data_IF_413545644461
#
_entry.id   IF_413545644461
#
_cell.length_a   1.000
_cell.length_b   1.000
_cell.length_c   1.000
_cell.angle_alpha   90.00
_cell.angle_beta   90.00
_cell.angle_gamma   90.00
#
_symmetry.space_group_name_H-M   'P 1'
#
loop_
_entity.id
_entity.type
_entity.pdbx_description
1 polymer ?
#
# COMPACT_ATOMS: atom_id res chain seq x y z
N UNK A 1 -10.42 13.25 -1.96
CA UNK A 1 -9.51 13.06 -3.27
C UNK A 1 -8.69 12.18 -2.47
N UNK A 2 -8.22 10.91 -3.37
CA UNK A 2 -6.83 9.61 -2.93
C UNK A 2 -6.08 10.42 -2.89
N UNK A 3 -5.45 11.45 -3.89
CA UNK A 3 -4.25 12.00 -3.65
C UNK A 3 -3.67 12.50 -2.50
N UNK A 4 -4.28 13.66 -1.61
CA UNK A 4 -4.58 14.31 -0.86
C UNK A 4 -4.29 12.94 0.41
N UNK A 5 -5.20 12.22 0.78
CA UNK A 5 -5.20 10.92 1.45
C UNK A 5 -3.68 10.38 1.52
N UNK A 6 -3.34 10.08 0.62
CA UNK A 6 -1.50 9.77 0.49
C UNK A 6 -0.24 10.25 0.62
N UNK A 7 -1.09 12.03 0.30
CA UNK A 7 0.14 13.17 0.43
C UNK A 7 0.07 12.80 2.57
N UNK A 8 -1.37 12.96 2.95
CA UNK A 8 -1.32 12.48 4.50
C UNK A 8 -0.71 11.32 5.31
N UNK A 9 -0.95 10.73 4.62
CA UNK A 9 -0.05 9.09 4.82
C UNK A 9 1.49 9.14 4.48
N UNK A 10 2.08 9.69 3.44
CA UNK A 10 3.65 10.24 3.63
C UNK A 10 4.13 11.32 4.15
N UNK A 11 3.04 12.45 4.69
CA UNK A 11 3.42 13.19 5.47
C UNK A 11 3.82 12.86 7.02
N UNK A 12 4.92 13.34 7.55
CA UNK A 12 5.57 13.09 8.81
C UNK A 12 5.74 14.45 9.49
N UNK A 13 5.37 14.21 10.78
CA UNK A 13 5.47 15.33 11.88
C UNK A 13 4.63 16.73 11.50
N UNK A 14 3.31 16.69 10.36
CA UNK A 14 2.34 17.88 10.44
C UNK A 14 3.20 18.00 9.16
N UNK A 15 4.51 18.04 8.52
CA UNK A 15 4.85 18.80 7.29
C UNK A 15 4.08 18.47 5.99
N UNK A 16 3.50 19.20 5.58
CA UNK A 16 2.70 18.60 4.19
C UNK A 16 3.33 19.08 3.31
N UNK A 17 3.86 20.45 2.66
CA UNK A 17 4.65 20.74 1.87
C UNK A 17 5.30 20.11 1.60
N UNK A 18 6.20 19.26 2.67
CA UNK A 18 7.71 18.39 1.94
C UNK A 18 6.93 17.10 1.41
N UNK A 19 5.95 16.59 2.13
CA UNK A 19 4.54 15.31 1.52
C UNK A 19 4.31 15.77 0.52
N UNK A 20 3.95 16.86 -0.54
CA UNK A 20 3.48 16.96 -1.07
C UNK A 20 4.50 17.29 -2.24
N UNK A 21 5.89 17.80 -2.28
CA UNK A 21 6.91 17.73 -2.85
C UNK A 21 7.73 16.38 -3.48
N UNK A 22 7.93 15.50 -1.94
CA UNK A 22 7.87 14.03 -2.25
C UNK A 22 7.16 13.45 -3.12
N UNK A 23 5.96 13.77 -3.34
CA UNK A 23 4.81 13.02 -4.05
C UNK A 23 5.19 13.35 -5.49
N UNK A 24 5.09 15.26 -6.15
CA UNK A 24 5.00 15.59 -6.78
C UNK A 24 6.52 15.44 -7.70
N UNK A 25 7.61 15.20 -7.08
CA UNK A 25 8.95 15.05 -7.12
C UNK A 25 9.27 13.26 -7.45
N UNK A 26 8.29 12.75 -7.32
CA UNK A 26 7.95 10.90 -7.82
C UNK A 26 7.36 11.10 -9.08
N UNK A 27 6.53 11.84 -9.29
CA UNK A 27 5.54 11.94 -10.48
C UNK A 27 6.49 12.11 -11.36
N UNK A 28 7.25 12.92 -11.22
CA UNK A 28 8.21 13.72 -12.57
C UNK A 28 9.04 12.60 -12.88
N UNK A 29 9.65 12.04 -11.88
CA UNK A 29 10.95 10.69 -12.26
C UNK A 29 9.69 9.65 -12.87
N UNK A 30 9.05 9.14 -12.38
CA UNK A 30 7.83 8.23 -13.40
C UNK A 30 7.73 9.22 -14.58
N UNK A 31 7.28 10.06 -15.08
CA UNK A 31 6.86 11.04 -15.85
C UNK A 31 8.15 10.72 -16.84
N UNK A 32 9.67 11.17 -16.27
CA UNK A 32 10.95 11.34 -17.41
C UNK A 32 11.23 9.27 -18.07
N UNK A 33 11.01 8.66 -17.08
CA UNK A 33 11.52 7.41 -16.91
C UNK A 33 10.39 6.36 -18.01
N UNK A 34 8.60 7.32 -18.26
CA UNK A 34 8.03 6.09 -18.77
C UNK A 34 6.98 6.73 -19.51
N UNK A 35 7.29 8.17 -19.73
CA UNK A 35 6.14 9.29 -20.38
C UNK A 35 4.81 8.88 -19.92
N UNK A 36 4.63 8.14 -19.30
CA UNK A 36 3.13 8.19 -18.90
C UNK A 36 3.15 9.09 -17.59
N UNK A 37 1.71 9.43 -17.19
CA UNK A 37 1.17 10.00 -16.13
C UNK A 37 1.67 9.60 -15.07
N UNK A 38 2.06 10.48 -13.78
CA UNK A 38 2.74 9.83 -12.72
C UNK A 38 1.07 9.42 -11.83
N UNK A 39 0.04 10.28 -12.00
CA UNK A 39 -1.25 10.16 -11.32
C UNK A 39 -2.15 8.82 -11.67
N UNK A 40 -2.23 8.46 -13.16
CA UNK A 40 -2.42 7.42 -13.62
C UNK A 40 -1.38 6.27 -13.04
N UNK A 41 -0.27 6.10 -12.71
CA UNK A 41 0.44 4.86 -12.27
C UNK A 41 -0.02 5.05 -10.78
N UNK A 42 0.32 5.97 -10.21
CA UNK A 42 -0.26 6.04 -9.07
C UNK A 42 -1.66 5.11 -8.40
N UNK A 43 -2.69 5.75 -9.12
CA UNK A 43 -4.01 4.88 -9.02
C UNK A 43 -4.02 3.85 -9.75
N UNK A 44 -3.12 3.09 -10.67
CA UNK A 44 -3.02 2.16 -10.92
C UNK A 44 -2.48 1.05 -9.70
N UNK A 45 -1.28 1.32 -9.05
CA UNK A 45 -0.63 1.45 -8.26
C UNK A 45 -1.69 0.91 -7.28
N UNK A 46 -1.71 1.69 -6.50
CA UNK A 46 -2.90 1.67 -5.01
C UNK A 46 -3.99 0.48 -5.56
N UNK A 47 -4.55 0.40 -6.50
CA UNK A 47 -5.90 -0.47 -7.13
C UNK A 47 -4.92 -2.30 -6.95
N UNK A 48 -3.81 -2.45 -7.06
CA UNK A 48 -3.32 -3.34 -7.79
C UNK A 48 -2.74 -3.99 -6.16
N UNK A 49 -2.30 -3.18 -5.22
CA UNK A 49 -2.10 -3.22 -3.97
C UNK A 49 -2.94 -3.56 -2.57
N UNK A 50 -4.43 -2.48 -3.19
CA UNK A 50 -5.17 -2.96 -2.41
C UNK A 50 -5.80 -4.18 -2.29
N UNK A 51 -5.58 -4.87 -1.00
CA UNK A 51 -6.13 -6.14 -0.73
C UNK A 51 -7.68 -6.44 -0.52
N UNK A 52 -7.98 -7.77 -0.84
CA UNK A 52 -9.38 -7.61 -0.60
C UNK A 52 -10.31 -8.45 1.22
N UNK A 53 -9.22 -9.19 1.26
CA UNK A 53 -9.32 -9.83 2.75
C UNK A 53 -7.86 -9.32 3.01
N UNK A 54 -8.25 -9.65 4.58
CA UNK A 54 -6.87 -8.98 5.63
C UNK A 54 -7.25 -10.21 7.13
N UNK A 55 -6.52 -10.49 7.98
CA UNK A 55 -6.77 -11.57 8.87
C UNK A 55 -6.31 -10.38 10.27
N UNK A 56 -7.58 -10.76 10.94
CA UNK A 56 -7.77 -10.03 11.75
C UNK A 56 -7.94 -11.25 13.09
N UNK A 57 -6.98 -10.64 14.69
CA UNK A 57 -6.81 -11.34 15.46
C UNK A 57 -8.15 -11.60 16.35
N UNK A 58 -8.63 -12.60 16.69
CA UNK A 58 -10.02 -12.67 17.34
C UNK A 58 -9.79 -13.37 18.39
N UNK A 59 -10.67 -12.83 19.74
CA UNK A 59 -9.75 -14.08 21.01
C UNK A 59 -11.16 -15.10 21.45
N UNK A 60 -11.14 -15.84 21.04
CA UNK A 60 -12.75 -17.31 21.44
C UNK A 60 -12.08 -17.93 22.15
N UNK A 61 -12.78 -18.59 23.14
CA UNK A 61 -12.71 -19.50 24.62
C UNK A 61 -11.51 -19.68 24.98
N UNK A 62 -10.87 -18.14 24.91
CA UNK A 62 -9.21 -17.94 25.85
C UNK A 62 -8.32 -18.11 24.99
N UNK A 63 -8.21 -18.73 23.64
CA UNK A 63 -7.05 -18.67 22.48
C UNK A 63 -7.30 -17.50 21.48
N UNK A 64 -5.91 -16.92 21.17
CA UNK A 64 -6.11 -15.63 19.80
C UNK A 64 -6.14 -16.59 18.63
N UNK A 65 -7.66 -16.58 17.95
CA UNK A 65 -7.22 -16.72 16.22
C UNK A 65 -7.10 -15.94 15.41
N UNK A 66 -7.03 -16.31 14.13
CA UNK A 66 -6.52 -15.60 12.98
C UNK A 66 -7.75 -15.69 12.32
N UNK A 67 -8.47 -14.74 11.93
CA UNK A 67 -10.07 -14.43 11.34
C UNK A 67 -9.38 -13.51 10.01
N UNK A 68 -9.92 -14.47 9.09
CA UNK A 68 -9.94 -13.66 7.84
C UNK A 68 -11.39 -12.63 7.24
N UNK A 69 -11.22 -11.32 7.37
CA UNK A 69 -12.36 -10.38 7.04
C UNK A 69 -11.99 -9.88 5.88
N UNK A 70 -13.39 -9.36 5.16
CA UNK A 70 -13.42 -8.70 4.25
C UNK A 70 -13.14 -6.90 4.44
N UNK A 71 -12.19 -6.42 3.33
CA UNK A 71 -11.81 -4.79 3.56
C UNK A 71 -12.55 -4.13 2.92
N UNK A 72 -13.17 -3.54 3.93
CA UNK A 72 -13.91 -2.17 2.76
C UNK A 72 -13.62 -1.62 2.12
N UNK A 73 -13.95 -0.73 1.09
CA UNK A 73 -13.14 -0.02 -0.23
C UNK A 73 -11.87 1.23 0.52
N UNK A 74 -12.88 2.04 1.62
CA UNK A 74 -11.93 2.78 2.17
C UNK A 74 -11.02 2.52 2.70
N UNK A 75 -10.91 1.36 3.38
CA UNK A 75 -9.64 0.94 4.06
C UNK A 75 -8.91 0.00 3.47
N UNK A 76 -9.36 -0.79 2.13
CA UNK A 76 -8.72 -1.31 0.98
C UNK A 76 -7.33 -0.35 0.63
N UNK A 77 -8.00 1.16 0.60
CA UNK A 77 -6.99 1.70 -0.28
C UNK A 77 -5.91 2.86 1.02
N UNK A 78 -6.10 2.87 2.04
CA UNK A 78 -5.56 3.07 3.40
C UNK A 78 -4.27 2.14 3.31
N UNK A 79 -4.77 0.83 3.43
CA UNK A 79 -3.77 -0.13 3.72
C UNK A 79 -2.84 -0.49 2.79
N UNK A 80 -3.03 -0.37 1.26
CA UNK A 80 -2.26 0.01 0.34
C UNK A 80 -1.03 0.96 0.60
N UNK A 81 -1.66 2.28 1.00
CA UNK A 81 -1.01 3.85 1.03
C UNK A 81 -0.17 3.22 1.90
N UNK A 82 -0.32 2.68 3.05
CA UNK A 82 0.50 2.27 3.92
C UNK A 82 1.72 1.53 3.93
N UNK A 83 0.95 0.65 3.16
CA UNK A 83 1.85 -0.68 2.71
C UNK A 83 2.89 -0.30 1.82
N UNK A 84 2.91 1.18 0.77
CA UNK A 84 3.68 1.55 -0.53
C UNK A 84 4.59 2.21 0.57
N UNK A 85 3.93 2.97 1.36
CA UNK A 85 5.08 4.02 2.56
C UNK A 85 5.76 3.44 3.29
N UNK A 86 5.73 1.91 3.91
CA UNK A 86 6.29 1.16 4.86
C UNK A 86 7.45 0.62 4.00
N UNK A 87 7.09 0.07 2.67
CA UNK A 87 8.56 -0.64 2.07
C UNK A 87 9.03 0.64 1.34
N UNK A 88 8.43 1.57 1.32
CA UNK A 88 9.79 3.12 0.63
C UNK A 88 10.36 3.38 1.58
N UNK A 89 10.07 3.45 2.64
CA UNK A 89 10.54 4.01 4.05
C UNK A 89 11.94 2.90 4.37
N UNK A 90 11.66 1.34 4.25
CA UNK A 90 12.17 0.10 4.57
C UNK A 90 13.65 0.09 2.85
N UNK A 91 13.19 0.44 2.29
CA UNK A 91 14.41 0.51 0.57
C UNK A 91 15.39 1.48 1.51
N UNK A 92 16.61 1.11 0.94
CA UNK A 92 18.04 1.89 1.17
C UNK A 92 18.51 2.38 0.31
N UNK A 93 19.56 3.33 0.28
CA UNK A 93 20.48 3.51 -0.99
C UNK A 93 19.68 4.74 -1.64
N UNK A 94 18.26 5.07 -2.06
CA UNK A 94 17.76 6.06 -2.66
C UNK A 94 17.33 7.69 -2.19
N UNK A 95 17.08 8.52 -2.70
CA UNK A 95 15.81 9.72 -2.18
C UNK A 95 14.66 9.10 -1.43
N UNK A 96 13.75 9.77 -0.89
CA UNK A 96 12.33 9.20 -0.74
C UNK A 96 11.54 9.35 -2.18
N UNK A 97 11.63 10.45 -2.83
CA UNK A 97 10.87 10.29 -4.15
C UNK A 97 11.36 9.42 -5.33
N UNK A 98 12.67 9.17 -5.36
CA UNK A 98 12.93 7.37 -6.18
C UNK A 98 12.55 6.77 -5.96
N UNK A 99 12.65 6.32 -4.48
CA UNK A 99 12.28 4.77 -4.09
C UNK A 99 10.77 4.93 -4.15
N UNK A 100 9.93 6.14 -4.05
CA UNK A 100 8.14 6.02 -4.16
C UNK A 100 8.17 5.83 -5.71
N UNK A 101 8.98 6.70 -6.96
CA UNK A 101 8.72 6.26 -8.44
C UNK A 101 9.05 4.96 -8.37
N UNK A 102 9.85 4.57 -8.23
CA UNK A 102 10.73 2.88 -8.62
C UNK A 102 9.34 1.78 -7.95
N UNK A 103 8.44 2.07 -6.77
CA UNK A 103 7.63 1.29 -6.21
C UNK A 103 6.53 1.32 -6.41
N UNK A 104 6.34 3.21 -7.18
CA UNK A 104 4.83 2.90 -7.51
C UNK A 104 4.86 2.13 -9.27
N UNK A 105 5.79 2.63 -9.59
CA UNK A 105 6.21 1.66 -10.96
C UNK A 105 5.79 0.55 -11.27
N UNK A 106 6.70 -0.47 -10.10
CA UNK A 106 6.45 -2.10 -9.81
C UNK A 106 5.21 -2.39 -9.48
N UNK A 107 4.79 -1.73 -8.58
CA UNK A 107 3.57 -2.06 -8.52
C UNK A 107 2.43 -1.98 -8.96
N UNK A 108 2.44 -0.69 -10.23
CA UNK A 108 1.68 -0.73 -10.94
C UNK A 108 1.53 -1.44 -12.35
N UNK A 109 3.29 -2.23 -12.18
CA UNK A 109 3.16 -4.04 -13.21
C UNK A 109 2.73 -4.93 -12.18
N UNK A 110 2.51 -4.99 -11.40
CA UNK A 110 2.03 -6.04 -10.40
C UNK A 110 2.64 -6.41 -9.92
N UNK A 111 4.44 -6.38 -9.59
CA UNK A 111 5.58 -6.58 -9.26
C UNK A 111 6.21 -5.83 -8.11
N UNK A 112 7.17 -5.78 -6.89
CA UNK A 112 7.95 -5.31 -5.76
C UNK A 112 7.50 -5.48 -4.56
N UNK A 113 8.20 -5.07 -3.58
CA UNK A 113 7.03 -5.48 -2.68
C UNK A 113 6.36 -5.27 -1.57
N UNK A 114 5.62 -4.25 -1.86
CA UNK A 114 3.78 -4.02 -2.19
C UNK A 114 3.54 -5.10 -2.28
N UNK A 115 3.14 -5.48 -3.67
CA UNK A 115 2.55 -6.97 -3.96
C UNK A 115 2.63 -7.79 -3.48
N UNK A 116 4.37 -8.01 -3.13
CA UNK A 116 4.18 -9.24 -2.52
C UNK A 116 3.73 -9.31 -0.85
N UNK A 117 3.54 -7.92 -0.16
CA UNK A 117 2.55 -8.19 0.95
C UNK A 117 1.66 -8.45 0.95
N UNK A 118 0.99 -7.98 0.00
CA UNK A 118 -0.47 -8.10 -0.36
C UNK A 118 -0.79 -9.32 -0.58
N UNK A 119 -0.09 -10.15 -1.61
CA UNK A 119 -0.46 -11.65 -1.56
C UNK A 119 0.24 -12.19 -0.73
N UNK A 120 1.13 -12.13 0.15
CA UNK A 120 1.03 -12.81 1.84
C UNK A 120 -0.05 -12.82 2.76
N UNK A 121 -0.19 -11.47 2.53
CA UNK A 121 -1.51 -11.30 3.11
C UNK A 121 -3.34 -12.20 3.13
N UNK A 122 -2.73 -11.91 1.66
CA UNK A 122 -4.05 -13.12 0.85
C UNK A 122 -3.94 -14.53 1.10
N UNK A 123 -2.83 -14.99 1.01
CA UNK A 123 -2.12 -16.33 1.55
C UNK A 123 -3.23 -17.09 2.40
N UNK A 124 -2.22 -16.22 3.70
CA UNK A 124 -2.81 -16.12 4.92
C UNK A 124 -4.10 -15.93 5.39
N UNK A 125 -4.69 -14.83 4.69
CA UNK A 125 -6.13 -15.42 4.94
C UNK A 125 -6.92 -16.40 4.19
N UNK A 126 -6.55 -16.70 2.74
CA UNK A 126 -6.83 -18.19 2.57
C UNK A 126 -6.19 -19.24 3.34
N UNK A 127 -5.56 -19.07 3.75
CA UNK A 127 -4.90 -20.65 4.89
C UNK A 127 -5.99 -21.08 6.38
N UNK A 128 -6.31 -19.39 6.43
CA UNK A 128 -7.20 -19.32 7.32
C UNK A 128 -8.88 -19.17 7.27
N UNK A 129 -9.27 -20.04 6.03
CA UNK A 129 -10.79 -19.55 5.80
C UNK A 129 -11.33 -20.24 6.43
N UNK A 130 -10.85 -21.39 6.78
CA UNK A 130 -11.76 -22.42 7.80
C UNK A 130 -12.19 -21.76 9.10
N UNK A 131 -11.27 -20.60 9.47
CA UNK A 131 -12.00 -19.58 10.81
C UNK A 131 -13.31 -18.55 10.12
N UNK A 132 -13.43 -18.48 9.03
CA UNK A 132 -13.96 -17.14 8.90
C UNK A 132 -15.48 -17.26 9.45
N UNK A 133 -15.65 -18.10 9.60
CA UNK A 133 -17.42 -18.57 10.49
C UNK A 133 -17.18 -17.71 11.69
N UNK A 134 -15.89 -17.07 12.30
CA UNK A 134 -15.70 -16.19 13.35
C UNK A 134 -15.69 -14.80 12.92
N UNK A 135 -15.78 -14.08 11.84
CA UNK A 135 -15.57 -12.89 11.40
C UNK A 135 -16.66 -11.98 12.33
#
# INVERSE_FOLDING_TARGET
MLLGRFIGCIMNDGKRSVAEKVVYDAFDIIHEKTQKGGLNVFEQAVKNVSPLLVVKSKRVGGTNYQVPVQVSGNKRQALAMTWIKDVCQKKKGKSMPAKLADELLEASEKTGLAIKKKEDVHKMAESNRAFAHFA
#
